data_IF_285889905064
#
_entry.id   IF_285889905064
#
_cell.length_a   1.000
_cell.length_b   1.000
_cell.length_c   1.000
_cell.angle_alpha   90.00
_cell.angle_beta   90.00
_cell.angle_gamma   90.00
#
_symmetry.space_group_name_H-M   'P 1'
#
loop_
_entity.id
_entity.type
_entity.pdbx_description
1 polymer ?
#
# COMPACT_ATOMS: atom_id res chain seq x y z
N UNK A 1 8.42 -1.37 -9.22
CA UNK A 1 8.54 -0.04 -10.00
C UNK A 1 8.61 1.09 -9.13
N UNK A 2 9.11 2.02 -10.22
CA UNK A 2 9.97 3.22 -9.36
C UNK A 2 8.43 4.20 -9.49
N UNK A 3 7.87 4.99 -8.50
CA UNK A 3 6.74 5.48 -8.07
C UNK A 3 7.28 6.85 -7.32
N UNK A 4 6.64 7.75 -7.84
CA UNK A 4 6.21 9.18 -7.31
C UNK A 4 5.25 9.86 -6.43
N UNK A 5 5.32 10.04 -5.15
CA UNK A 5 3.85 10.41 -4.60
C UNK A 5 4.69 11.61 -3.87
N UNK A 6 3.07 12.76 -3.71
CA UNK A 6 3.28 14.01 -2.56
C UNK A 6 3.92 13.30 -2.06
N UNK A 7 4.79 13.38 -0.94
CA UNK A 7 5.32 13.56 0.66
C UNK A 7 4.00 14.00 1.09
N UNK A 8 3.23 12.83 1.55
CA UNK A 8 1.95 13.23 3.10
C UNK A 8 2.61 14.30 3.74
N UNK A 9 2.20 15.04 4.42
CA UNK A 9 2.74 15.25 5.53
C UNK A 9 3.39 14.53 7.36
N UNK A 10 3.22 13.10 6.75
CA UNK A 10 2.89 12.15 7.99
C UNK A 10 4.54 12.13 8.27
N UNK A 11 5.53 13.07 7.92
CA UNK A 11 6.84 12.98 8.41
C UNK A 11 7.21 14.57 8.51
N UNK A 12 6.77 15.69 8.52
CA UNK A 12 6.51 16.49 9.86
C UNK A 12 6.65 16.65 10.88
N UNK A 13 6.55 15.43 11.62
CA UNK A 13 5.86 15.40 12.78
C UNK A 13 7.34 14.84 13.54
N UNK A 14 8.71 14.55 13.07
CA UNK A 14 9.84 14.22 13.26
C UNK A 14 10.44 14.83 13.58
N UNK A 15 10.19 15.96 14.73
CA UNK A 15 10.91 16.83 15.74
C UNK A 15 12.09 16.09 15.79
N UNK A 16 13.63 16.57 16.03
CA UNK A 16 14.61 15.80 16.24
C UNK A 16 14.54 16.40 17.84
N UNK A 17 14.38 15.03 18.20
CA UNK A 17 14.97 15.93 19.84
C UNK A 17 16.07 16.10 19.88
N UNK A 18 16.64 17.00 20.74
CA UNK A 18 17.95 17.77 20.72
C UNK A 18 19.49 16.89 20.98
N UNK A 19 19.33 15.85 21.24
CA UNK A 19 20.49 15.03 21.66
C UNK A 19 20.74 14.08 20.68
N UNK A 20 20.53 13.60 19.44
CA UNK A 20 21.38 13.03 18.56
C UNK A 20 21.82 14.12 17.65
N UNK A 21 23.53 13.75 17.26
CA UNK A 21 24.31 14.25 16.51
C UNK A 21 23.81 13.60 15.10
N UNK A 22 22.69 13.75 14.55
CA UNK A 22 22.24 13.33 13.26
C UNK A 22 23.04 13.93 12.58
N UNK A 23 24.20 13.22 12.06
CA UNK A 23 24.23 13.35 10.52
C UNK A 23 23.57 13.42 9.34
N UNK A 24 23.17 14.74 8.85
CA UNK A 24 21.97 15.25 7.97
C UNK A 24 22.22 14.61 6.52
N UNK A 25 21.82 13.09 6.67
CA UNK A 25 21.90 12.40 5.19
C UNK A 25 20.92 12.91 4.66
N UNK A 26 20.75 13.29 3.82
CA UNK A 26 20.02 13.43 2.53
C UNK A 26 19.31 12.21 2.58
N UNK A 27 17.67 12.34 2.63
CA UNK A 27 17.25 10.31 2.44
C UNK A 27 16.92 10.59 0.78
N UNK A 28 17.86 9.56 0.37
CA UNK A 28 17.74 9.69 -1.41
C UNK A 28 16.39 9.73 -2.19
N UNK A 29 15.45 9.01 -1.05
CA UNK A 29 13.62 8.92 -2.01
C UNK A 29 13.14 10.42 -2.25
N UNK A 30 13.49 11.81 -1.22
CA UNK A 30 13.14 12.73 -1.74
C UNK A 30 13.18 13.94 -2.36
N UNK A 31 12.83 14.44 -3.26
CA UNK A 31 13.93 14.75 -4.81
C UNK A 31 12.81 16.44 -4.75
N UNK A 32 13.10 17.19 -4.72
CA UNK A 32 12.18 18.74 -4.93
C UNK A 32 10.93 18.98 -6.19
N UNK A 33 10.11 18.47 -6.10
CA UNK A 33 8.76 18.61 -7.46
C UNK A 33 9.06 20.04 -8.05
N UNK A 34 8.50 20.31 -9.28
CA UNK A 34 8.83 21.06 -9.95
C UNK A 34 8.07 22.63 -9.48
N UNK A 35 7.14 22.33 -8.10
CA UNK A 35 6.74 23.65 -7.59
C UNK A 35 6.76 23.75 -6.01
N UNK A 36 8.40 23.06 -5.99
CA UNK A 36 8.93 23.28 -4.87
C UNK A 36 8.34 22.20 -3.33
N UNK A 37 7.61 21.75 -3.58
CA UNK A 37 7.00 20.56 -2.89
C UNK A 37 8.07 19.32 -2.86
N UNK A 38 8.27 18.81 -1.66
CA UNK A 38 9.49 17.44 -1.55
C UNK A 38 8.04 16.23 -2.67
N UNK A 39 8.90 15.46 -2.97
CA UNK A 39 8.46 13.85 -3.96
C UNK A 39 8.87 13.28 -3.41
N UNK A 40 8.34 12.13 -3.18
CA UNK A 40 9.03 10.71 -2.21
C UNK A 40 9.18 9.63 -3.55
N UNK A 41 10.15 9.34 -3.79
CA UNK A 41 10.32 8.17 -5.04
C UNK A 41 10.65 7.48 -4.09
N UNK A 42 9.54 6.23 -4.56
CA UNK A 42 9.58 4.55 -3.69
C UNK A 42 9.43 3.42 -4.78
N UNK A 43 10.88 2.50 -4.64
CA UNK A 43 9.76 1.39 -5.41
C UNK A 43 9.18 0.72 -5.21
N UNK A 44 7.77 0.37 -5.51
CA UNK A 44 6.89 -0.33 -4.93
C UNK A 44 6.51 -1.63 -5.63
N UNK A 45 6.45 -2.64 -4.80
CA UNK A 45 5.87 -4.07 -4.80
C UNK A 45 4.63 -4.35 -5.87
N UNK A 46 4.05 -5.26 -6.34
CA UNK A 46 2.57 -5.46 -6.70
C UNK A 46 2.08 -7.44 -6.54
N UNK A 47 1.10 -7.39 -6.65
CA UNK A 47 0.60 -8.59 -7.24
C UNK A 47 -0.42 -7.71 -8.07
N UNK A 48 -0.18 -8.39 -9.40
CA UNK A 48 -1.16 -8.77 -10.55
C UNK A 48 -2.48 -9.28 -10.51
N UNK A 49 -3.48 -8.92 -10.32
CA UNK A 49 -4.58 -9.99 -10.56
C UNK A 49 -5.68 -9.91 -11.13
N UNK A 50 -5.61 -8.81 -12.12
CA UNK A 50 -6.15 -9.20 -13.93
C UNK A 50 -5.16 -8.78 -14.77
N UNK A 51 -4.99 -8.63 -16.54
CA UNK A 51 -4.66 -8.65 -16.98
C UNK A 51 -5.81 -8.21 -18.29
N UNK A 52 -5.00 -6.80 -18.79
CA UNK A 52 -5.81 -6.38 -19.87
C UNK A 52 -4.85 -6.40 -21.39
N UNK A 53 -4.93 -7.10 -22.00
CA UNK A 53 -3.63 -7.12 -23.41
C UNK A 53 -4.42 -6.49 -24.17
N UNK A 54 -5.82 -5.90 -24.35
CA UNK A 54 -6.41 -4.89 -25.45
C UNK A 54 -6.14 -3.73 -25.33
N UNK A 55 -6.01 -3.35 -24.02
CA UNK A 55 -5.85 -2.11 -23.65
C UNK A 55 -4.16 -1.74 -22.93
N UNK A 56 -3.16 -3.00 -23.15
CA UNK A 56 -2.18 -2.83 -22.35
C UNK A 56 -2.29 -2.30 -21.25
N UNK A 57 -3.11 -2.83 -20.62
CA UNK A 57 -2.61 -2.53 -18.55
C UNK A 57 -3.05 -4.20 -17.91
N UNK A 58 -2.45 -3.46 -16.84
CA UNK A 58 -2.82 -4.50 -15.56
C UNK A 58 -3.51 -4.22 -14.24
N UNK A 59 -4.62 -4.87 -13.69
CA UNK A 59 -4.54 -4.90 -12.34
C UNK A 59 -3.83 -5.13 -11.28
N UNK A 60 -3.61 -4.38 -9.92
CA UNK A 60 -2.50 -5.18 -9.43
C UNK A 60 -2.81 -4.03 -7.96
N UNK A 61 -2.39 -4.93 -6.91
CA UNK A 61 -3.16 -4.86 -5.28
C UNK A 61 -1.13 -4.22 -5.17
N UNK A 62 -0.97 -3.37 -4.30
CA UNK A 62 0.07 -3.01 -3.86
C UNK A 62 0.20 -3.49 -2.94
N UNK A 63 2.11 -4.15 -2.20
CA UNK A 63 2.77 -4.87 -0.87
C UNK A 63 3.28 -3.57 -0.60
N UNK A 64 3.15 -3.56 0.74
CA UNK A 64 3.22 -2.55 1.69
C UNK A 64 4.18 -3.22 2.85
N UNK A 65 4.75 -2.84 3.94
CA UNK A 65 5.39 -3.13 4.85
C UNK A 65 4.81 -1.85 5.76
N UNK A 66 4.60 -0.78 5.54
CA UNK A 66 4.18 0.41 6.52
C UNK A 66 5.34 1.01 7.28
N UNK A 67 6.36 1.10 7.09
CA UNK A 67 7.64 1.03 7.68
C UNK A 67 7.73 0.06 8.70
N UNK A 68 8.01 -0.88 8.06
CA UNK A 68 8.15 -2.32 8.95
C UNK A 68 6.84 -2.91 9.81
N UNK A 69 5.70 -1.82 10.54
CA UNK A 69 5.07 -2.30 11.26
C UNK A 69 3.65 -2.80 10.37
N UNK A 70 3.60 -3.24 9.65
CA UNK A 70 2.43 -4.71 8.90
C UNK A 70 1.29 -3.55 9.33
N UNK A 71 -0.47 -4.17 9.23
CA UNK A 71 -1.51 -3.63 9.82
C UNK A 71 -1.14 -2.99 10.76
N UNK A 72 -0.21 -2.78 11.72
CA UNK A 72 -0.31 -2.05 13.09
C UNK A 72 -0.07 -0.39 12.33
N UNK A 73 0.46 -0.09 11.60
CA UNK A 73 0.36 1.46 11.19
C UNK A 73 -1.21 2.06 11.14
N UNK A 74 -1.20 3.20 12.06
CA UNK A 74 -2.67 3.56 12.36
C UNK A 74 -3.41 4.13 11.16
N UNK A 75 -4.48 4.16 10.76
CA UNK A 75 -5.63 4.01 9.49
C UNK A 75 -5.08 2.83 8.73
N UNK A 76 -4.44 2.21 8.76
CA UNK A 76 -4.78 0.84 8.22
C UNK A 76 -5.90 -0.03 8.77
N UNK A 77 -6.83 -0.62 7.22
CA UNK A 77 -7.99 -1.18 7.96
C UNK A 77 -7.25 -2.84 7.66
N UNK A 78 -7.15 -3.43 8.58
CA UNK A 78 -6.22 -4.96 8.64
C UNK A 78 -7.30 -5.95 8.15
N UNK A 79 -8.70 -5.94 7.95
CA UNK A 79 -9.49 -7.06 7.39
C UNK A 79 -9.01 -7.04 5.85
N UNK A 80 -9.23 -6.01 5.19
CA UNK A 80 -8.94 -5.26 3.59
C UNK A 80 -7.45 -6.25 3.12
N UNK A 81 -6.90 -6.42 4.10
CA UNK A 81 -4.96 -7.31 3.89
C UNK A 81 -4.96 -8.77 4.38
N UNK A 82 -4.01 -8.89 3.61
CA UNK A 82 -3.60 -10.40 3.51
C UNK A 82 -1.93 -10.80 3.86
N UNK A 83 -1.37 -11.35 4.61
CA UNK A 83 0.54 -11.85 4.29
C UNK A 83 0.53 -12.08 3.43
N UNK A 84 1.95 -11.70 2.65
CA UNK A 84 2.47 -12.27 1.69
C UNK A 84 3.78 -12.72 2.01
N UNK A 85 4.58 -13.56 1.85
CA UNK A 85 5.59 -14.56 2.06
C UNK A 85 6.40 -15.47 1.05
N UNK A 86 7.69 -15.60 0.66
CA UNK A 86 8.54 -15.95 0.25
C UNK A 86 8.03 -17.79 0.30
N UNK A 87 8.18 -18.25 -0.35
CA UNK A 87 7.71 -19.75 -0.51
C UNK A 87 8.84 -20.74 -0.33
N UNK A 88 8.77 -21.57 1.56
CA UNK A 88 9.65 -21.99 1.44
C UNK A 88 10.72 -21.55 3.05
N UNK A 89 9.64 -20.45 3.41
CA UNK A 89 10.03 -19.88 5.06
C UNK A 89 8.16 -19.99 5.58
N UNK A 90 8.60 -19.79 6.76
CA UNK A 90 7.48 -19.70 7.39
C UNK A 90 6.65 -17.84 7.09
N UNK A 91 5.22 -17.97 7.79
CA UNK A 91 4.61 -16.55 7.24
C UNK A 91 5.14 -16.24 9.08
N UNK A 92 5.10 -14.63 9.00
CA UNK A 92 5.08 -14.32 10.14
C UNK A 92 4.34 -13.16 10.17
N UNK A 93 3.28 -13.43 11.46
CA UNK A 93 2.64 -12.24 11.94
C UNK A 93 3.25 -11.83 12.99
N UNK A 94 2.96 -10.35 12.60
CA UNK A 94 3.66 -9.25 13.69
C UNK A 94 2.45 -9.23 15.43
N UNK A 95 2.31 -9.33 16.11
CA UNK A 95 2.04 -9.45 17.14
C UNK A 95 0.79 -7.70 17.16
N UNK A 96 -0.04 -8.49 17.51
CA UNK A 96 -1.23 -7.42 17.29
C UNK A 96 -2.28 -7.39 16.03
N UNK A 97 -1.78 -7.62 15.05
CA UNK A 97 -2.15 -7.65 13.62
C UNK A 97 -3.29 -8.59 13.48
N UNK A 98 -3.60 -9.65 14.00
CA UNK A 98 -4.85 -10.73 14.06
C UNK A 98 -5.85 -9.81 14.99
N UNK A 99 -5.54 -9.94 16.18
CA UNK A 99 -6.64 -8.48 17.23
C UNK A 99 -6.89 -7.36 16.24
N UNK A 100 -6.41 -6.93 15.21
CA UNK A 100 -6.63 -5.91 14.56
C UNK A 100 -7.70 -6.29 13.41
N UNK A 101 -8.12 -7.65 13.15
CA UNK A 101 -9.06 -8.02 11.95
C UNK A 101 -8.04 -8.77 11.35
N UNK A 102 -6.82 -8.83 10.93
CA UNK A 102 -6.47 -9.74 9.99
C UNK A 102 -6.44 -11.08 9.82
N UNK A 103 -7.72 -11.34 9.05
CA UNK A 103 -7.95 -12.94 9.21
C UNK A 103 -7.56 -13.62 7.86
N UNK A 104 -7.16 -13.29 7.05
CA UNK A 104 -7.02 -13.79 5.58
C UNK A 104 -5.74 -14.84 5.94
N UNK A 105 -5.94 -15.98 5.65
CA UNK A 105 -4.75 -16.75 5.25
C UNK A 105 -3.73 -16.31 4.37
N UNK A 106 -2.43 -16.70 4.79
CA UNK A 106 -1.55 -15.80 3.93
C UNK A 106 -0.90 -16.68 2.64
N UNK A 107 -0.25 -15.62 1.76
CA UNK A 107 -0.23 -15.90 0.07
C UNK A 107 1.14 -16.44 -0.18
N UNK A 108 1.64 -17.13 0.11
CA UNK A 108 3.27 -17.89 -0.63
C UNK A 108 3.43 -17.41 -2.03
N UNK A 109 4.60 -16.73 -2.26
CA UNK A 109 5.10 -16.27 -3.71
C UNK A 109 6.84 -17.07 -4.23
N UNK A 110 6.73 -17.93 -5.30
CA UNK A 110 8.27 -18.62 -5.46
C UNK A 110 8.23 -17.34 -6.13
N UNK A 111 9.83 -16.88 -5.57
CA UNK A 111 10.40 -15.89 -5.89
C UNK A 111 11.72 -16.42 -6.88
N UNK A 112 11.68 -15.74 -7.73
CA UNK A 112 12.63 -16.07 -9.24
C UNK A 112 14.18 -15.99 -8.50
N UNK A 113 14.60 -14.46 -7.44
CA UNK A 113 16.02 -14.05 -7.43
C UNK A 113 15.87 -14.64 -6.34
N UNK A 114 17.30 -15.32 -6.00
CA UNK A 114 17.33 -15.77 -4.63
C UNK A 114 17.76 -15.24 -3.81
N UNK A 115 18.11 -13.63 -4.33
CA UNK A 115 18.91 -12.62 -3.39
C UNK A 115 17.60 -11.44 -3.50
N UNK A 116 16.33 -11.77 -3.71
CA UNK A 116 15.40 -11.09 -3.24
C UNK A 116 14.83 -11.34 -1.85
N UNK A 117 14.21 -10.82 -1.21
CA UNK A 117 14.24 -10.68 0.16
C UNK A 117 12.62 -9.79 0.33
N UNK A 118 11.84 -10.79 1.20
CA UNK A 118 10.92 -10.09 1.31
C UNK A 118 10.65 -10.02 2.53
N UNK A 119 10.19 -9.09 3.27
CA UNK A 119 10.42 -8.65 4.70
C UNK A 119 9.35 -8.95 5.02
N UNK A 120 9.22 -9.50 6.79
CA UNK A 120 7.88 -10.14 7.36
C UNK A 120 7.19 -9.81 7.54
N UNK A 121 7.06 -8.30 7.19
CA UNK A 121 5.65 -7.17 7.03
C UNK A 121 5.19 -7.07 5.94
N UNK A 122 5.43 -7.60 5.34
CA UNK A 122 4.71 -7.59 3.69
C UNK A 122 3.54 -7.92 3.74
N UNK A 123 2.49 -7.02 3.77
CA UNK A 123 0.94 -7.12 3.53
C UNK A 123 0.59 -6.56 1.98
N UNK A 124 0.00 -7.98 1.51
CA UNK A 124 -0.89 -7.27 0.15
C UNK A 124 -2.10 -6.75 0.83
N UNK A 125 -2.50 -5.19 -0.12
CA UNK A 125 -3.74 -4.84 0.24
C UNK A 125 -4.75 -4.33 -0.87
N UNK A 126 -5.85 -5.73 -0.32
CA UNK A 126 -6.48 -5.96 -1.46
C UNK A 126 -7.64 -5.10 -1.82
N UNK A 127 -8.02 -4.46 -0.84
CA UNK A 127 -9.29 -2.95 -0.86
C UNK A 127 -8.62 -1.88 -1.36
N UNK A 128 -7.36 -1.76 -2.48
CA UNK A 128 -7.00 -1.17 -3.11
C UNK A 128 -6.10 -1.68 -4.45
N UNK A 129 -6.71 -1.50 -5.28
CA UNK A 129 -6.73 -1.34 -6.81
C UNK A 129 -5.74 -0.57 -7.21
N UNK A 130 -4.34 -0.65 -7.98
CA UNK A 130 -3.80 0.65 -8.97
C UNK A 130 -3.63 -0.67 -10.08
N UNK A 131 -4.15 0.73 -11.58
CA UNK A 131 -4.13 0.38 -12.52
C UNK A 131 -2.16 0.76 -12.86
N UNK A 132 -2.00 -0.49 -13.64
CA UNK A 132 -0.48 -0.32 -14.46
C UNK A 132 -0.59 -0.73 -15.88
N UNK A 133 -0.15 0.70 -16.41
CA UNK A 133 0.25 0.68 -17.69
C UNK A 133 1.65 -0.12 -18.17
N UNK A 134 1.41 -1.13 -19.28
CA UNK A 134 2.71 -1.83 -19.64
C UNK A 134 4.22 -1.13 -19.88
N UNK A 135 3.98 -0.24 -20.38
CA UNK A 135 5.32 0.99 -20.45
C UNK A 135 5.92 1.19 -19.41
N UNK A 136 5.53 1.15 -18.45
CA UNK A 136 6.25 1.19 -16.78
C UNK A 136 7.45 0.27 -16.57
N UNK A 137 8.72 0.92 -16.21
CA UNK A 137 9.52 -0.04 -15.96
C UNK A 137 9.25 -0.95 -14.60
N UNK A 138 9.50 -1.98 -14.63
CA UNK A 138 9.65 -2.69 -13.55
C UNK A 138 10.43 -3.84 -13.54
N UNK A 139 10.34 -4.79 -12.32
CA UNK A 139 11.66 -5.91 -11.70
C UNK A 139 10.60 -7.02 -12.07
N UNK A 140 10.71 -8.03 -12.36
CA UNK A 140 9.84 -9.22 -12.11
C UNK A 140 10.67 -9.63 -10.37
N UNK A 141 9.89 -9.79 -9.90
CA UNK A 141 9.90 -10.77 -8.05
C UNK A 141 9.77 -11.97 -8.14
N UNK A 142 8.59 -12.61 -8.88
CA UNK A 142 8.35 -13.70 -8.73
C UNK A 142 6.67 -14.39 -8.99
N UNK A 143 6.09 -15.22 -9.08
CA UNK A 143 4.88 -15.86 -8.71
C UNK A 143 4.16 -16.87 -7.65
N UNK A 144 2.70 -15.90 -7.75
CA UNK A 144 2.44 -16.53 -6.26
C UNK A 144 1.97 -18.02 -6.65
N UNK A 145 2.52 -19.02 -6.05
CA UNK A 145 2.05 -20.40 -5.96
C UNK A 145 0.98 -20.59 -6.36
N UNK A 146 0.69 -21.87 -7.36
CA UNK A 146 -0.45 -22.73 -7.90
C UNK A 146 -1.75 -22.66 -6.97
N UNK A 147 -1.33 -23.29 -5.86
CA UNK A 147 -2.11 -23.90 -4.71
C UNK A 147 -2.65 -22.04 -4.05
N UNK A 148 -2.12 -21.06 -3.73
CA UNK A 148 -2.90 -19.97 -3.34
C UNK A 148 -2.89 -19.32 -4.39
N UNK A 149 -3.58 -19.31 -5.70
CA UNK A 149 -3.82 -18.50 -6.72
C UNK A 149 -5.78 -18.43 -6.08
N UNK A 150 -6.21 -19.13 -5.98
CA UNK A 150 -7.52 -19.73 -6.35
C UNK A 150 -7.89 -18.65 -4.93
N UNK A 151 -7.59 -18.66 -3.95
CA UNK A 151 -7.52 -18.08 -2.57
C UNK A 151 -7.20 -16.50 -2.65
N UNK A 152 -6.25 -16.17 -3.34
CA UNK A 152 -6.05 -14.98 -3.98
C UNK A 152 -7.05 -14.09 -4.71
N UNK A 153 -7.19 -14.92 -5.50
CA UNK A 153 -9.13 -14.29 -6.20
C UNK A 153 -9.99 -14.19 -5.53
N UNK A 154 -10.46 -15.08 -5.02
CA UNK A 154 -11.32 -15.04 -3.81
C UNK A 154 -11.21 -13.98 -2.88
N UNK A 155 -10.00 -13.71 -1.76
CA UNK A 155 -9.68 -12.53 -1.15
C UNK A 155 -10.20 -11.34 -1.90
N UNK A 156 -9.65 -11.07 -3.42
CA UNK A 156 -9.60 -10.20 -4.07
C UNK A 156 -10.97 -9.74 -4.44
N UNK A 157 -11.84 -10.74 -5.25
CA UNK A 157 -12.98 -10.38 -5.48
C UNK A 157 -13.89 -9.94 -4.38
N UNK A 158 -13.98 -10.53 -2.67
CA UNK A 158 -14.33 -9.84 -2.06
C UNK A 158 -14.26 -8.63 -1.34
N UNK A 159 -13.06 -8.24 -2.18
CA UNK A 159 -12.80 -6.86 -1.68
C UNK A 159 -13.01 -5.47 -2.57
N UNK A 160 -13.60 -6.41 -3.63
CA UNK A 160 -13.69 -5.01 -4.53
C UNK A 160 -15.13 -4.75 -4.85
N UNK A 161 -16.14 -4.99 -4.48
CA UNK A 161 -17.58 -4.14 -3.59
C UNK A 161 -17.53 -3.49 -2.52
N UNK A 162 -16.40 -3.94 -1.56
CA UNK A 162 -16.77 -3.09 -0.35
C UNK A 162 -15.87 -1.57 -0.30
N UNK A 163 -17.35 -1.28 0.42
CA UNK A 163 -16.83 0.34 0.40
C UNK A 163 -16.95 1.40 -0.15
N UNK A 164 -17.51 1.32 -1.08
CA UNK A 164 -18.20 2.24 -2.59
C UNK A 164 -19.39 2.63 -2.09
N UNK A 165 -19.65 4.19 -2.29
CA UNK A 165 -20.84 4.47 -1.72
C UNK A 165 -21.25 4.36 -3.22
N UNK A 166 -22.60 4.32 -2.89
CA UNK A 166 -23.92 4.07 -4.10
C UNK A 166 -23.77 5.29 -4.32
N UNK A 167 -24.07 5.24 -6.13
CA UNK A 167 -23.98 5.92 -7.22
C UNK A 167 -25.45 7.16 -6.66
N UNK A 168 -26.07 6.64 -5.64
CA UNK A 168 -28.01 7.40 -5.48
C UNK A 168 -27.31 8.20 -4.05
N UNK A 169 -26.61 7.94 -3.43
CA UNK A 169 -26.23 8.62 -2.20
C UNK A 169 -25.88 10.12 -2.42
N UNK A 170 -26.38 10.65 -1.77
CA UNK A 170 -26.14 12.16 -2.30
C UNK A 170 -25.10 12.54 -1.57
N UNK A 171 -23.85 13.42 -1.59
CA UNK A 171 -22.64 13.46 -0.98
C UNK A 171 -22.64 14.78 -0.08
N UNK A 172 -24.01 15.50 -0.06
CA UNK A 172 -24.28 16.10 1.11
C UNK A 172 -24.59 15.82 2.75
N UNK A 173 -24.35 14.37 2.60
CA UNK A 173 -24.30 14.33 3.81
C UNK A 173 -22.81 13.28 4.17
N UNK A 174 -21.64 13.60 3.60
CA UNK A 174 -20.80 12.79 4.06
C UNK A 174 -19.44 13.74 5.09
N UNK A 175 -19.65 13.24 6.10
CA UNK A 175 -18.74 13.22 7.31
C UNK A 175 -17.61 12.42 7.23
N UNK A 176 -16.58 13.10 6.08
CA UNK A 176 -15.34 12.71 5.60
C UNK A 176 -14.74 12.82 7.27
N UNK A 177 -13.81 11.75 7.14
CA UNK A 177 -12.94 11.72 8.31
C UNK A 177 -12.13 13.34 9.00
N UNK A 178 -12.50 13.37 9.89
CA UNK A 178 -12.07 14.67 10.93
C UNK A 178 -10.57 14.61 11.03
N UNK A 179 -10.12 15.31 10.40
CA UNK A 179 -8.89 14.83 10.33
C UNK A 179 -8.27 16.26 11.51
N UNK A 180 -7.52 15.83 12.71
CA UNK A 180 -6.83 16.92 13.33
C UNK A 180 -5.71 17.42 12.84
N UNK A 181 -6.06 18.32 12.61
CA UNK A 181 -4.68 19.50 11.77
C UNK A 181 -5.17 20.81 10.84
N UNK A 182 -4.40 21.30 10.25
CA UNK A 182 -4.55 22.72 9.67
C UNK A 182 -5.66 22.29 8.41
N UNK A 183 -5.99 21.21 8.08
CA UNK A 183 -6.66 20.98 7.07
C UNK A 183 -8.32 20.66 7.18
N UNK A 184 -8.52 21.78 8.17
CA UNK A 184 -10.18 21.65 8.46
C UNK A 184 -10.59 22.91 7.18
N UNK A 185 -10.85 22.26 6.20
CA UNK A 185 -11.73 23.04 4.84
C UNK A 185 -12.90 23.99 5.24
N UNK A 186 -12.77 25.25 6.06
CA UNK A 186 -14.10 25.77 5.72
C UNK A 186 -15.11 25.63 4.53
N UNK A 187 -15.79 24.87 4.47
CA UNK A 187 -16.48 24.36 3.17
C UNK A 187 -17.55 25.56 3.11
N UNK A 188 -17.26 26.41 2.45
CA UNK A 188 -17.85 27.50 1.25
C UNK A 188 -18.13 27.33 0.05
N UNK A 189 -18.81 26.50 -0.61
CA UNK A 189 -18.91 26.67 -2.09
C UNK A 189 -20.37 27.15 -1.93
N UNK A 190 -20.79 28.63 -2.44
CA UNK A 190 -21.47 29.48 -2.78
C UNK A 190 -21.13 29.51 -4.63
N UNK A 191 -22.00 29.08 -5.13
CA UNK A 191 -22.63 29.13 -6.72
C UNK A 191 -22.76 30.09 -6.94
#
# INVERSE_FOLDING_TARGET
MLWAEPAGETIQARNPTENSQVTVHPNPAITTGRYGQPIYSQIRRFVIVKVNRKQYFVYACPITTYGNRGVLKPGCNASEHVMVYRNGTRPELIPGERERGMTKDPIAINIEDAQEEMHPASRLRLGKITSIEWNVKVRNIGMVIPEHRSRLMAYYRAEQNNGFDNDNDDDTNYQGPQYPGPYATQNTYQY
#
